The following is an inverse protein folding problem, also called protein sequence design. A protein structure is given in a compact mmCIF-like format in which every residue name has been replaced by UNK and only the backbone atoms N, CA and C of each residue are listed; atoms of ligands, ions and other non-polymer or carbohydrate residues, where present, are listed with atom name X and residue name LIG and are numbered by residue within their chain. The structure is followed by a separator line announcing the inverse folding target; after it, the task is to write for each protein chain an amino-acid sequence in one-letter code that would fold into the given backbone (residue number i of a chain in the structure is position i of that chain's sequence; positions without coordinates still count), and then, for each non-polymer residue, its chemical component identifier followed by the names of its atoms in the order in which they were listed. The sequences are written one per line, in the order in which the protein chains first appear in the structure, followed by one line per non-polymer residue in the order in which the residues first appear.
data_IF_196007975479
#
_entry.id   IF_196007975479
#
_cell.length_a   1.000
_cell.length_b   1.000
_cell.length_c   1.000
_cell.angle_alpha   90.00
_cell.angle_beta   90.00
_cell.angle_gamma   90.00
#
_symmetry.space_group_name_H-M   'P 1'
#
loop_
_entity.id
_entity.type
_entity.pdbx_description
1 polymer ?
#
# COMPACT_ATOMS: atom_id res chain seq x y z
N UNK A 1 4.73 -0.64 13.78
CA UNK A 1 3.77 0.11 12.83
C UNK A 1 3.16 -0.86 11.83
N UNK A 2 1.72 -1.09 11.72
CA UNK A 2 0.80 -2.12 10.91
C UNK A 2 0.31 -1.15 9.68
N UNK A 3 0.21 -1.53 8.61
CA UNK A 3 -0.25 -0.69 7.13
C UNK A 3 -1.37 -1.73 6.99
N UNK A 4 -3.07 -1.23 6.92
CA UNK A 4 -3.52 -2.34 6.33
C UNK A 4 -4.11 -1.61 4.26
N UNK A 5 -3.78 -2.72 3.81
CA UNK A 5 -3.98 -2.49 2.43
C UNK A 5 -5.00 -3.21 2.08
N UNK A 6 -5.44 -2.49 0.71
CA UNK A 6 -6.90 -2.87 0.13
C UNK A 6 -6.47 -3.72 -1.01
N UNK A 7 -6.51 -4.80 -1.43
CA UNK A 7 -6.14 -5.38 -3.08
C UNK A 7 -7.27 -5.76 -3.65
N UNK A 8 -7.10 -6.11 -4.91
CA UNK A 8 -6.91 -7.36 -5.79
C UNK A 8 -6.64 -8.28 -6.10
N UNK A 9 -6.76 -9.61 -5.89
CA UNK A 9 -5.63 -10.95 -6.00
C UNK A 9 -5.06 -10.75 -7.62
N UNK A 10 -6.38 -10.39 -8.59
CA UNK A 10 -5.56 -10.11 -9.59
C UNK A 10 -5.24 -9.01 -10.51
N UNK A 11 -5.63 -7.74 -10.06
CA UNK A 11 -5.35 -6.31 -10.04
C UNK A 11 -4.07 -6.42 -10.66
N UNK A 12 -3.15 -5.90 -12.23
CA UNK A 12 -2.00 -5.45 -12.39
C UNK A 12 -1.40 -4.46 -11.13
N UNK A 13 -2.15 -4.02 -10.98
CA UNK A 13 -1.33 -2.44 -10.01
C UNK A 13 -0.79 -3.41 -8.62
N UNK A 14 -2.11 -4.26 -8.39
CA UNK A 14 -1.48 -4.83 -6.86
C UNK A 14 -0.74 -6.06 -6.89
N UNK A 15 -0.24 -6.40 -8.14
CA UNK A 15 0.82 -7.59 -8.02
C UNK A 15 2.46 -6.34 -8.57
N UNK A 16 2.19 -5.43 -9.31
CA UNK A 16 3.13 -4.30 -9.22
C UNK A 16 3.39 -3.96 -7.79
N UNK A 17 2.56 -3.32 -7.18
CA UNK A 17 2.75 -2.60 -5.55
C UNK A 17 3.44 -3.97 -5.32
N UNK A 18 2.88 -5.11 -5.07
CA UNK A 18 3.64 -5.68 -4.25
C UNK A 18 5.21 -6.65 -4.46
N UNK A 19 5.73 -6.05 -6.08
CA UNK A 19 6.85 -6.39 -6.79
C UNK A 19 8.24 -5.19 -6.20
N UNK A 20 7.00 -3.69 -6.08
CA UNK A 20 7.58 -2.47 -5.58
C UNK A 20 8.02 -2.46 -4.28
N UNK A 21 7.17 -3.25 -3.24
CA UNK A 21 7.39 -2.70 -2.04
C UNK A 21 8.63 -4.18 -1.48
N UNK A 22 8.76 -5.11 -2.22
CA UNK A 22 10.07 -6.15 -1.77
C UNK A 22 11.38 -4.91 -2.39
N UNK A 23 10.95 -4.86 -3.75
CA UNK A 23 12.60 -3.80 -4.16
C UNK A 23 12.98 -2.78 -3.35
N UNK A 24 11.64 -1.92 -2.47
CA UNK A 24 11.89 -1.24 -1.28
C UNK A 24 12.55 -1.64 -0.16
N UNK A 25 11.95 -2.83 0.83
CA UNK A 25 12.27 -3.74 1.53
C UNK A 25 14.06 -4.18 1.29
N UNK A 26 14.29 -4.68 0.21
CA UNK A 26 15.81 -4.73 -0.08
C UNK A 26 16.91 -3.99 0.30
N UNK A 27 16.35 -2.88 -0.55
CA UNK A 27 17.21 -1.25 -0.54
C UNK A 27 17.28 -0.88 0.68
N UNK A 28 16.06 -0.60 1.26
CA UNK A 28 15.72 -0.45 2.95
C UNK A 28 15.97 -0.88 4.13
N UNK A 29 16.34 -1.32 4.75
CA UNK A 29 16.50 -2.60 6.24
C UNK A 29 15.47 -1.79 6.94
N UNK A 30 15.18 -0.78 7.09
CA UNK A 30 14.44 -0.27 8.30
C UNK A 30 12.94 -0.65 7.66
N UNK A 31 12.60 -0.70 6.50
CA UNK A 31 11.42 -1.02 6.36
C UNK A 31 11.02 -2.66 6.82
N UNK A 32 11.51 -3.18 7.33
CA UNK A 32 11.13 -4.11 7.62
C UNK A 32 10.28 -4.90 9.01
N UNK A 33 10.85 -3.45 9.67
CA UNK A 33 9.98 -3.00 10.56
C UNK A 33 8.34 -2.55 10.32
N UNK A 34 7.94 -2.55 9.54
CA UNK A 34 6.86 -1.89 9.19
C UNK A 34 5.92 -3.22 8.39
N UNK A 35 4.82 -3.53 9.20
CA UNK A 35 4.25 -4.60 8.71
C UNK A 35 3.07 -4.25 8.06
N UNK A 36 2.60 -5.05 7.33
CA UNK A 36 1.20 -4.99 6.20
C UNK A 36 0.40 -5.90 6.21
N UNK A 37 -0.66 -5.76 6.52
CA UNK A 37 -2.11 -6.65 6.88
C UNK A 37 -2.65 -6.04 5.09
N UNK A 38 -2.65 -6.97 4.22
CA UNK A 38 -3.23 -7.13 2.58
C UNK A 38 -4.54 -7.96 2.93
N UNK A 39 -5.59 -6.99 2.44
CA UNK A 39 -6.76 -7.51 2.47
C UNK A 39 -7.68 -7.78 1.32
N UNK A 40 -7.66 -8.80 0.52
CA UNK A 40 -8.81 -8.90 -0.46
C UNK A 40 -10.23 -8.21 -0.25
N UNK A 41 -10.03 -7.06 -1.02
CA UNK A 41 -11.52 -6.40 -1.07
C UNK A 41 -13.08 -6.82 -1.26
N UNK A 42 -12.15 -7.99 -1.93
CA UNK A 42 -13.94 -8.73 -3.09
C UNK A 42 -14.13 -10.23 -2.07
N UNK A 43 -13.01 -10.24 -0.79
CA UNK A 43 -13.62 -11.29 0.06
C UNK A 43 -14.07 -10.95 1.18
N UNK A 44 -13.92 -9.57 1.36
CA UNK A 44 -14.34 -8.66 3.12
C UNK A 44 -15.23 -7.20 2.74
N UNK A 45 -15.77 -6.99 1.72
CA UNK A 45 -16.34 -5.64 0.99
C UNK A 45 -17.14 -4.86 2.01
N UNK A 46 -17.21 -5.79 3.73
CA UNK A 46 -18.16 -4.65 4.45
C UNK A 46 -16.90 -4.12 5.08
N UNK A 47 -15.47 -4.91 5.20
CA UNK A 47 -14.65 -4.01 6.20
C UNK A 47 -14.36 -2.96 5.21
N UNK A 48 -14.01 -3.57 3.53
CA UNK A 48 -13.84 -1.97 2.73
C UNK A 48 -14.85 -1.03 2.45
N UNK A 49 -15.88 -1.27 2.78
CA UNK A 49 -16.90 -0.17 2.86
C UNK A 49 -16.39 0.92 4.10
N UNK A 50 -15.68 0.77 5.22
CA UNK A 50 -15.55 1.20 6.25
C UNK A 50 -14.35 2.55 6.29
N UNK A 51 -13.78 2.14 4.91
CA UNK A 51 -12.56 3.32 4.38
C UNK A 51 -13.01 3.98 2.81
N UNK A 52 -12.50 4.99 3.18
CA UNK A 52 -12.82 5.70 1.89
C UNK A 52 -11.34 5.75 1.24
N UNK A 53 -11.65 5.10 -0.21
CA UNK A 53 -10.84 4.73 -1.39
C UNK A 53 -11.74 4.47 -2.19
N UNK A 54 -11.34 4.77 -3.79
CA UNK A 54 -11.45 4.10 -4.89
C UNK A 54 -10.98 3.55 -6.03
N UNK A 55 -9.58 3.03 -5.57
CA UNK A 55 -8.60 2.45 -6.47
C UNK A 55 -7.95 1.77 -5.88
N UNK A 56 -7.39 0.18 -5.91
CA UNK A 56 -6.47 -1.14 -5.21
C UNK A 56 -5.43 -0.66 -6.25
N UNK A 57 -4.25 -0.96 -5.73
CA UNK A 57 -4.26 -1.10 -4.28
C UNK A 57 -3.92 0.57 -3.31
N UNK A 58 -4.51 0.65 -2.43
CA UNK A 58 -4.57 2.06 -1.52
C UNK A 58 -4.21 1.11 0.42
N UNK A 59 -3.18 1.92 0.89
CA UNK A 59 -2.88 1.81 2.07
C UNK A 59 -3.41 2.74 3.10
N UNK A 60 -3.32 2.04 4.13
CA UNK A 60 -4.21 2.75 5.70
C UNK A 60 -3.20 2.88 6.61
N UNK A 61 -2.80 3.93 7.31
CA UNK A 61 -2.89 3.44 8.68
C UNK A 61 -3.80 4.67 9.86
N UNK A 62 -4.58 3.18 9.98
CA UNK A 62 -5.66 3.39 10.96
C UNK A 62 -6.61 3.70 9.44
N UNK A 63 -7.09 4.80 10.17
CA UNK A 63 -8.01 5.41 9.20
C UNK A 63 -7.81 5.82 8.45
N UNK A 64 -6.07 6.97 7.84
CA UNK A 64 -5.80 7.48 7.41
C UNK A 64 -4.86 7.16 5.92
N UNK A 65 -5.51 7.63 4.67
CA UNK A 65 -5.37 6.96 3.75
C UNK A 65 -3.61 7.76 3.60
N UNK A 66 -2.59 6.59 3.42
CA UNK A 66 -1.68 7.21 2.81
C UNK A 66 -1.21 6.76 0.99
N UNK A 67 -1.50 5.84 0.47
CA UNK A 67 -1.18 5.84 -0.60
C UNK A 67 -2.74 5.13 -1.60
N UNK A 68 -2.78 5.45 -2.59
CA UNK A 68 -3.82 5.28 -3.67
C UNK A 68 -3.15 4.90 -4.92
N UNK A 69 -3.39 3.80 -5.52
CA UNK A 69 -3.15 3.75 -7.00
C UNK A 69 -3.49 4.39 -8.00
N UNK A 70 -3.05 4.90 -8.84
CA UNK A 70 -3.05 6.01 -10.09
C UNK A 70 -2.69 4.78 -11.57
N UNK A 71 -3.70 4.90 -12.38
CA UNK A 71 -3.28 4.24 -13.57
C UNK A 71 -2.30 5.36 -14.61
N UNK A 72 -2.13 6.78 -14.33
CA UNK A 72 -1.45 7.81 -14.32
C UNK A 72 -0.11 7.38 -14.37
N UNK A 73 0.06 6.94 -13.43
CA UNK A 73 1.69 6.55 -12.95
C UNK A 73 2.51 5.62 -13.71
N UNK A 74 3.44 5.67 -13.98
CA UNK A 74 4.46 5.51 -14.06
C UNK A 74 4.74 4.34 -13.19
N UNK A 75 5.97 3.15 -13.56
CA UNK A 75 5.91 2.53 -11.70
C UNK A 75 6.97 2.75 -11.24
N UNK A 76 8.42 3.78 -12.19
CA UNK A 76 9.06 4.61 -11.50
C UNK A 76 8.63 5.71 -10.41
N UNK A 77 7.63 5.81 -10.57
CA UNK A 77 6.52 7.00 -9.81
C UNK A 77 5.80 6.53 -8.84
N UNK A 78 4.88 5.25 -8.98
CA UNK A 78 4.54 4.23 -7.97
C UNK A 78 5.50 3.93 -7.12
N UNK A 79 6.71 3.37 -7.10
CA UNK A 79 7.56 3.20 -6.77
C UNK A 79 7.98 4.14 -6.04
N UNK A 80 8.11 5.78 -6.23
CA UNK A 80 8.37 6.79 -5.72
C UNK A 80 7.64 7.83 -4.24
N UNK A 81 6.07 6.73 -4.67
CA UNK A 81 4.99 7.27 -3.71
C UNK A 81 5.04 6.40 -2.75
N UNK A 82 5.49 4.32 -3.01
CA UNK A 82 5.13 4.05 -1.80
C UNK A 82 6.30 3.96 -1.02
N UNK A 83 7.57 4.55 -1.24
CA UNK A 83 8.43 5.20 -0.82
C UNK A 83 8.16 6.03 0.41
N UNK A 84 8.03 6.85 -0.08
CA UNK A 84 7.06 8.41 0.85
C UNK A 84 6.33 8.31 1.48
N UNK A 85 5.19 7.01 1.43
CA UNK A 85 4.22 6.54 2.11
C UNK A 85 5.21 5.55 3.38
N UNK A 86 5.93 4.88 3.21
CA UNK A 86 7.04 4.45 4.07
C UNK A 86 7.90 5.24 4.83
N UNK A 87 8.14 6.55 4.64
CA UNK A 87 8.66 7.69 4.91
C UNK A 87 7.88 8.03 6.14
N UNK A 88 6.53 7.93 5.92
CA UNK A 88 5.76 8.87 6.25
C UNK A 88 5.46 8.11 7.79
N UNK A 89 5.28 6.75 7.68
CA UNK A 89 4.94 5.69 8.69
C UNK A 89 6.16 5.88 9.69
N UNK A 90 7.34 6.05 8.97
CA UNK A 90 8.55 5.57 9.59
C UNK A 90 8.69 7.44 10.98
N UNK A 91 7.90 8.35 10.56
CA UNK A 91 8.03 9.55 10.64
C UNK A 91 6.84 9.49 11.89
N UNK A 92 5.82 8.52 11.86
CA UNK A 92 5.00 8.71 13.14
C UNK A 92 5.24 7.72 14.10
N UNK A 93 6.32 6.71 14.28
CA UNK A 93 7.02 5.79 15.41
C UNK A 93 7.34 6.75 16.38
#
# INVERSE_FOLDING_TARGET
MKLTAFILPRCPYCLQMRELVEELRAERDELASVEIEFIDESAQPELADRYDYYRVPSFFLGTEKLYEASPLWTRAEAKHRLGAMFDAVLEKE
#
